data_IF_736823582218
#
_entry.id   IF_736823582218
#
_cell.length_a   1.000
_cell.length_b   1.000
_cell.length_c   1.000
_cell.angle_alpha   90.00
_cell.angle_beta   90.00
_cell.angle_gamma   90.00
#
_symmetry.space_group_name_H-M   'P 1'
#
loop_
_entity.id
_entity.type
_entity.pdbx_description
1 polymer ?
#
# COMPACT_ATOMS: atom_id res chain seq x y z
N UNK A 1 9.27 -35.06 28.34
CA UNK A 1 8.91 -34.16 27.58
C UNK A 1 8.90 -33.90 26.41
N UNK A 2 8.01 -34.12 25.61
CA UNK A 2 8.41 -34.53 23.74
C UNK A 2 9.16 -32.97 23.34
N UNK A 3 10.12 -32.95 22.67
CA UNK A 3 10.74 -31.90 21.75
C UNK A 3 9.64 -31.24 20.96
N UNK A 4 9.03 -30.19 21.11
CA UNK A 4 8.71 -29.27 20.26
C UNK A 4 9.25 -29.29 18.79
N UNK A 5 8.50 -30.41 17.74
CA UNK A 5 9.03 -30.39 16.42
C UNK A 5 8.99 -29.33 16.38
N UNK A 6 10.02 -28.26 16.11
CA UNK A 6 10.33 -27.07 15.04
C UNK A 6 9.60 -27.00 13.78
N UNK A 7 8.57 -26.40 13.50
CA UNK A 7 7.53 -26.74 12.34
C UNK A 7 8.76 -26.35 11.28
N UNK A 8 9.44 -26.47 10.65
CA UNK A 8 10.01 -26.30 9.12
C UNK A 8 9.15 -26.20 7.99
N UNK A 9 9.06 -25.67 7.45
CA UNK A 9 8.52 -24.99 6.27
C UNK A 9 8.73 -26.34 5.27
N UNK A 10 7.84 -26.99 4.76
CA UNK A 10 8.43 -28.18 2.85
C UNK A 10 8.85 -27.57 2.14
N UNK A 11 9.15 -27.84 1.51
CA UNK A 11 9.51 -26.96 0.16
C UNK A 11 8.92 -26.71 -0.68
N UNK A 12 7.59 -26.93 -0.88
CA UNK A 12 6.70 -25.97 -1.45
C UNK A 12 6.09 -24.54 -0.75
N UNK A 13 6.42 -25.18 0.74
CA UNK A 13 5.84 -23.55 1.11
C UNK A 13 6.86 -22.75 1.22
N UNK A 14 8.41 -23.14 1.20
CA UNK A 14 9.05 -22.09 1.48
C UNK A 14 9.29 -21.64 -0.39
N UNK A 15 9.13 -22.15 -1.17
CA UNK A 15 8.86 -21.37 -2.68
C UNK A 15 7.88 -20.51 -2.96
N UNK A 16 6.60 -21.13 -1.72
CA UNK A 16 5.11 -20.18 -2.07
C UNK A 16 5.78 -19.20 -1.29
N UNK A 17 6.55 -18.55 0.21
CA UNK A 17 6.74 -17.67 0.78
C UNK A 17 7.80 -16.86 -0.12
N UNK A 18 8.55 -17.07 -0.57
CA UNK A 18 9.62 -16.61 -1.54
C UNK A 18 8.98 -15.79 -2.72
N UNK A 19 8.03 -16.49 -3.19
CA UNK A 19 6.61 -15.35 -4.45
C UNK A 19 6.09 -14.33 -3.88
N UNK A 20 5.71 -15.00 -2.75
CA UNK A 20 4.66 -13.92 -1.86
C UNK A 20 5.66 -12.44 -1.46
N UNK A 21 7.00 -12.95 -1.13
CA UNK A 21 7.93 -12.15 -0.68
C UNK A 21 8.10 -10.80 -1.97
N UNK A 22 8.28 -11.50 -2.98
CA UNK A 22 8.19 -10.58 -3.88
C UNK A 22 7.48 -9.97 -4.29
N UNK A 23 6.25 -10.73 -4.91
CA UNK A 23 4.83 -10.28 -4.30
C UNK A 23 4.41 -8.71 -3.64
N UNK A 24 4.95 -8.92 -2.53
CA UNK A 24 4.71 -8.14 -1.60
C UNK A 24 5.74 -6.27 -1.70
N UNK A 25 7.10 -7.05 -2.08
CA UNK A 25 7.93 -5.88 -2.20
C UNK A 25 7.61 -5.51 -3.73
N UNK A 26 7.43 -6.00 -4.69
CA UNK A 26 6.72 -4.74 -5.93
C UNK A 26 5.78 -4.60 -5.73
N UNK A 27 4.88 -4.80 -4.88
CA UNK A 27 3.66 -4.20 -4.67
C UNK A 27 3.76 -3.06 -3.69
N UNK A 28 4.20 -3.19 -2.47
CA UNK A 28 4.51 -2.03 -1.75
C UNK A 28 5.01 -0.75 -2.92
N UNK A 29 6.25 -1.05 -3.38
CA UNK A 29 6.67 -0.40 -4.30
C UNK A 29 5.84 0.60 -5.64
N UNK A 30 4.61 -0.22 -5.61
CA UNK A 30 4.42 0.35 -6.74
C UNK A 30 3.13 1.00 -5.64
N UNK A 31 2.77 0.73 -4.77
CA UNK A 31 1.87 1.52 -4.25
C UNK A 31 2.22 2.57 -3.23
N UNK A 32 3.37 2.83 -2.68
CA UNK A 32 4.31 3.80 -2.69
C UNK A 32 4.48 5.37 -3.87
N UNK A 33 4.36 4.45 -4.69
CA UNK A 33 4.52 4.88 -6.39
C UNK A 33 3.48 6.01 -6.55
N UNK A 34 2.26 5.06 -6.67
CA UNK A 34 0.80 5.54 -6.82
C UNK A 34 0.53 6.65 -5.81
N UNK A 35 0.52 6.25 -4.29
CA UNK A 35 0.30 6.88 -3.35
C UNK A 35 1.12 8.31 -2.82
N UNK A 36 2.34 7.66 -2.94
CA UNK A 36 3.09 8.87 -2.41
C UNK A 36 3.83 9.80 -3.32
N UNK A 37 3.71 9.45 -4.46
CA UNK A 37 4.63 9.67 -5.94
C UNK A 37 3.01 10.55 -6.82
N UNK A 38 2.31 9.82 -6.60
CA UNK A 38 1.04 10.14 -7.65
C UNK A 38 1.38 10.21 -9.27
N UNK A 39 1.86 9.20 -9.53
CA UNK A 39 2.43 8.44 -10.48
C UNK A 39 3.25 9.26 -10.93
N UNK A 40 3.97 10.10 -10.30
CA UNK A 40 4.54 10.91 -10.84
C UNK A 40 4.89 11.92 -11.83
N UNK A 41 3.31 12.39 -11.48
CA UNK A 41 2.49 13.45 -11.98
C UNK A 41 3.19 14.35 -11.70
N UNK A 42 4.01 15.36 -12.59
CA UNK A 42 4.53 16.42 -12.21
C UNK A 42 3.82 17.43 -12.21
N UNK A 43 2.48 17.84 -12.73
CA UNK A 43 1.18 18.71 -12.15
C UNK A 43 0.56 18.71 -11.13
N UNK A 44 0.14 17.24 -11.22
CA UNK A 44 -0.13 17.13 -9.49
C UNK A 44 0.46 17.41 -8.01
N UNK A 45 1.99 16.94 -8.17
CA UNK A 45 2.93 17.38 -7.67
C UNK A 45 3.21 18.29 -6.83
N UNK A 46 3.49 19.39 -8.16
CA UNK A 46 3.31 20.76 -7.98
C UNK A 46 2.37 21.53 -7.47
N UNK A 47 0.94 21.12 -7.43
CA UNK A 47 -0.17 21.59 -7.01
C UNK A 47 -0.38 21.26 -5.89
N UNK A 48 -0.05 19.83 -5.58
CA UNK A 48 0.08 19.67 -3.88
C UNK A 48 1.16 20.52 -2.94
N UNK A 49 2.35 20.77 -3.66
CA UNK A 49 3.25 21.55 -2.86
C UNK A 49 2.88 22.79 -2.58
N UNK A 50 2.44 23.84 -3.55
CA UNK A 50 1.76 24.79 -3.73
C UNK A 50 0.46 24.65 -2.99
N UNK A 51 -0.64 24.21 -2.64
CA UNK A 51 -1.43 24.24 -1.96
C UNK A 51 -1.14 23.85 -0.42
N UNK A 52 -0.23 23.00 -0.25
CA UNK A 52 0.02 23.01 1.47
C UNK A 52 1.48 23.05 1.82
N UNK A 53 2.57 23.90 1.39
CA UNK A 53 3.71 24.44 1.45
C UNK A 53 3.41 26.17 2.23
N UNK A 54 2.06 26.65 2.32
CA UNK A 54 1.65 28.05 2.55
C UNK A 54 1.13 27.38 4.08
N UNK A 55 0.80 26.11 4.55
CA UNK A 55 0.20 26.04 5.57
C UNK A 55 0.90 25.39 6.80
N UNK A 56 1.03 25.71 7.88
CA UNK A 56 1.61 25.02 9.08
C UNK A 56 1.51 23.68 9.18
N UNK A 57 2.29 22.98 10.03
CA UNK A 57 1.91 21.35 10.25
C UNK A 57 0.64 21.54 10.83
N UNK A 58 0.09 22.07 11.94
CA UNK A 58 -0.93 21.58 12.64
C UNK A 58 -2.33 22.25 11.66
N UNK A 59 -2.12 22.97 10.42
CA UNK A 59 -3.05 23.12 9.85
C UNK A 59 -2.99 22.18 8.26
N UNK A 60 -1.97 21.86 8.36
CA UNK A 60 -1.73 20.45 7.25
C UNK A 60 -2.30 19.16 7.75
N UNK A 61 -2.18 18.76 9.33
CA UNK A 61 -3.09 18.06 10.04
C UNK A 61 -4.02 17.92 10.59
N UNK A 62 -4.80 18.98 10.27
CA UNK A 62 -6.39 19.35 10.54
C UNK A 62 -7.03 19.56 8.85
N UNK A 63 -6.08 19.64 7.87
CA UNK A 63 -6.92 19.54 6.78
C UNK A 63 -7.84 18.52 6.35
N UNK A 64 -7.70 17.54 6.47
CA UNK A 64 -9.02 16.33 6.53
C UNK A 64 -8.99 15.36 7.15
N UNK A 65 -8.52 15.44 8.31
CA UNK A 65 -8.97 15.13 9.91
C UNK A 65 -10.23 14.45 9.96
N UNK A 66 -10.94 14.90 9.74
CA UNK A 66 -13.02 14.89 9.73
C UNK A 66 -13.25 14.36 8.80
N UNK A 67 -13.07 12.33 8.65
CA UNK A 67 -13.43 11.51 8.13
C UNK A 67 -15.29 12.55 7.12
N UNK A 68 -15.05 11.99 5.44
CA UNK A 68 -16.16 12.64 4.92
C UNK A 68 -16.57 14.05 5.35
N UNK A 69 -15.63 14.95 5.72
CA UNK A 69 -15.96 16.08 5.43
C UNK A 69 -15.13 16.61 4.64
N UNK A 70 -15.47 17.19 3.24
CA UNK A 70 -15.04 17.23 2.05
C UNK A 70 -15.09 18.74 1.25
N UNK A 71 -13.95 19.73 1.51
CA UNK A 71 -14.21 21.04 0.70
C UNK A 71 -14.28 21.05 -0.34
N UNK A 72 -12.98 20.09 -1.18
CA UNK A 72 -13.40 19.52 -2.76
C UNK A 72 -14.94 18.37 -3.07
N UNK A 73 -14.93 18.44 -4.41
CA UNK A 73 -16.04 17.91 -5.61
C UNK A 73 -15.77 16.12 -5.05
N UNK A 74 -17.38 16.15 -4.48
CA UNK A 74 -17.66 14.77 -3.98
C UNK A 74 -17.69 13.45 -4.91
N UNK A 75 -17.79 13.89 -6.27
CA UNK A 75 -17.46 13.02 -7.11
C UNK A 75 -15.61 12.39 -7.12
N UNK A 76 -15.29 12.89 -7.71
CA UNK A 76 -13.53 12.41 -7.14
C UNK A 76 -13.20 11.75 -6.24
N UNK A 77 -13.75 12.64 -4.96
CA UNK A 77 -13.47 11.81 -3.77
C UNK A 77 -13.42 10.48 -3.73
N UNK A 78 -15.25 9.83 -4.18
CA UNK A 78 -15.87 8.43 -3.91
C UNK A 78 -15.01 7.81 -4.96
N UNK A 79 -14.87 7.86 -6.35
CA UNK A 79 -13.45 7.23 -7.03
C UNK A 79 -12.37 7.13 -6.11
N UNK A 80 -11.40 7.66 -5.46
CA UNK A 80 -10.15 7.62 -4.47
C UNK A 80 -11.15 7.33 -3.70
N UNK A 81 -12.06 6.87 -2.47
CA UNK A 81 -12.23 5.82 -1.59
C UNK A 81 -12.11 4.90 -2.27
N UNK A 82 -12.89 4.13 -3.29
CA UNK A 82 -13.20 2.95 -3.92
C UNK A 82 -11.31 2.51 -4.58
N UNK A 83 -10.76 3.37 -5.05
CA UNK A 83 -9.33 3.16 -5.43
C UNK A 83 -8.62 2.80 -4.22
N UNK A 84 -8.55 3.28 -2.94
CA UNK A 84 -8.01 3.17 -2.24
C UNK A 84 -8.70 2.12 -1.33
N UNK A 85 -9.54 1.35 -1.03
CA UNK A 85 -9.67 0.27 -0.80
C UNK A 85 -9.40 -1.01 -1.73
N UNK A 86 -9.23 -0.57 -2.99
CA UNK A 86 -9.05 -1.69 -4.35
C UNK A 86 -7.62 -1.75 -4.28
N UNK A 87 -6.59 -0.85 -3.98
CA UNK A 87 -5.48 -0.67 -4.13
C UNK A 87 -4.89 -1.52 -2.79
N UNK A 88 -5.73 -1.76 -1.48
CA UNK A 88 -4.92 -2.05 -0.64
C UNK A 88 -5.63 -3.19 -0.41
N UNK A 89 -6.53 -3.80 -1.02
CA UNK A 89 -7.04 -5.84 -1.43
C UNK A 89 -6.09 -6.46 -1.25
N UNK A 90 -4.94 -6.51 -2.08
CA UNK A 90 -3.88 -7.65 -2.03
C UNK A 90 -3.62 -7.67 -0.96
N UNK A 91 -3.21 -6.39 -0.06
CA UNK A 91 -2.08 -6.68 1.19
C UNK A 91 -2.98 -7.56 1.63
N UNK A 92 -4.24 -7.46 2.18
CA UNK A 92 -5.10 -8.40 3.15
C UNK A 92 -5.33 -10.37 2.46
N UNK A 93 -4.69 -10.93 1.03
CA UNK A 93 -4.34 -11.91 0.62
C UNK A 93 -2.87 -12.34 1.04
N UNK A 94 -2.12 -11.23 0.57
CA UNK A 94 -0.34 -11.78 0.53
C UNK A 94 -0.07 -11.97 2.21
N UNK A 95 -0.71 -11.10 3.19
CA UNK A 95 0.01 -11.34 4.35
C UNK A 95 -0.31 -12.67 4.97
N UNK A 96 -1.46 -13.47 4.41
CA UNK A 96 -2.12 -14.12 4.88
C UNK A 96 -0.96 -15.49 4.20
N UNK A 97 -0.42 -15.32 3.52
CA UNK A 97 0.51 -16.60 3.14
C UNK A 97 1.98 -16.28 3.69
N UNK A 98 2.54 -15.10 4.32
CA UNK A 98 3.76 -14.30 4.63
C UNK A 98 4.29 -14.84 5.64
N UNK A 99 3.26 -15.34 6.51
CA UNK A 99 2.98 -15.97 8.02
C UNK A 99 2.47 -17.19 8.21
N UNK A 100 3.07 -18.00 8.88
CA UNK A 100 2.49 -19.72 8.93
C UNK A 100 1.63 -19.81 10.06
N UNK A 101 1.79 -18.99 11.02
CA UNK A 101 0.33 -19.07 11.75
C UNK A 101 -0.02 -17.20 11.78
N UNK A 102 -1.47 -18.16 11.02
CA UNK A 102 -2.15 -16.56 11.09
C UNK A 102 -2.88 -15.82 11.95
N UNK A 103 -2.54 -14.86 12.21
CA UNK A 103 -3.49 -13.50 13.18
C UNK A 103 -3.87 -12.33 12.36
N UNK A 104 -5.11 -12.55 12.85
CA UNK A 104 -5.70 -11.37 11.28
C UNK A 104 -5.48 -9.86 12.43
N UNK A 105 -5.28 -9.73 13.76
CA UNK A 105 -5.37 -8.86 14.34
C UNK A 105 -3.65 -8.45 13.99
N UNK A 106 -3.30 -9.50 14.04
CA UNK A 106 -1.27 -8.76 13.75
C UNK A 106 -1.26 -8.54 12.37
N UNK A 107 -1.93 -9.39 11.68
CA UNK A 107 -2.14 -8.80 9.82
C UNK A 107 -2.89 -7.24 9.84
N UNK A 108 -4.27 -6.82 10.26
CA UNK A 108 -4.48 -5.70 10.71
C UNK A 108 -4.24 -4.72 10.90
N UNK A 109 -3.24 -5.22 12.31
CA UNK A 109 -2.34 -4.30 12.57
C UNK A 109 -1.22 -3.57 11.63
N UNK A 110 -0.90 -4.56 11.03
CA UNK A 110 0.11 -4.04 9.64
C UNK A 110 0.11 -3.82 8.95
N UNK A 111 -1.14 -4.03 8.16
CA UNK A 111 -1.80 -3.18 7.43
C UNK A 111 -1.83 -1.40 7.56
N UNK A 112 -2.89 -1.20 9.19
CA UNK A 112 -3.32 -0.50 9.35
C UNK A 112 -1.73 0.89 9.35
N UNK A 113 -0.79 0.55 10.34
CA UNK A 113 0.42 0.69 10.56
C UNK A 113 1.51 1.54 9.23
N UNK A 114 0.85 0.49 8.01
CA UNK A 114 1.82 0.92 6.88
C UNK A 114 0.97 1.90 6.00
N UNK A 115 -0.45 1.98 6.13
CA UNK A 115 -1.77 3.04 5.72
C UNK A 115 -0.94 4.39 6.58
N UNK A 116 -0.92 4.49 8.14
CA UNK A 116 -0.50 5.15 9.12
C UNK A 116 0.53 5.70 8.58
N UNK A 117 2.12 5.27 8.07
CA UNK A 117 3.11 5.60 8.02
C UNK A 117 3.19 6.28 6.36
N UNK A 118 2.22 5.84 5.71
CA UNK A 118 2.10 6.62 4.38
C UNK A 118 1.66 7.82 4.49
N UNK A 119 0.67 7.99 5.70
CA UNK A 119 -0.32 9.31 5.65
C UNK A 119 0.75 10.51 6.43
N UNK A 120 1.72 9.76 7.44
CA UNK A 120 2.50 10.59 8.54
C UNK A 120 3.83 11.06 6.84
N UNK A 121 4.09 10.71 6.43
CA UNK A 121 5.04 10.54 5.39
C UNK A 121 4.68 11.56 4.22
N UNK A 122 3.46 11.15 3.99
CA UNK A 122 3.24 12.47 3.08
C UNK A 122 2.39 13.73 3.61
N UNK A 123 2.21 13.57 5.09
CA UNK A 123 2.33 15.36 5.84
C UNK A 123 3.05 15.68 6.17
N UNK A 124 4.42 15.21 6.03
CA UNK A 124 6.07 15.89 6.04
C UNK A 124 6.30 15.94 5.02
N UNK A 125 6.39 15.39 3.84
CA UNK A 125 7.03 15.59 2.62
C UNK A 125 5.92 16.51 1.50
N UNK A 126 5.14 16.94 1.94
CA UNK A 126 4.24 17.79 1.18
C UNK A 126 3.70 16.97 -0.03
N UNK A 127 4.10 15.80 -0.72
CA UNK A 127 3.36 15.15 -1.32
C UNK A 127 2.04 14.51 -1.16
N UNK A 128 1.49 15.07 -0.20
CA UNK A 128 -0.15 14.75 0.22
C UNK A 128 -0.38 15.35 0.87
N UNK A 129 -1.49 15.21 1.57
CA UNK A 129 -2.31 15.31 2.89
C UNK A 129 -2.78 14.58 3.98
N UNK A 130 -2.76 14.45 5.52
CA UNK A 130 -3.20 13.50 6.02
C UNK A 130 -4.39 13.63 6.07
N UNK A 131 -5.16 12.56 5.30
CA UNK A 131 -6.56 12.01 5.63
C UNK A 131 -7.06 10.36 6.02
N UNK A 132 -7.76 11.33 7.25
CA UNK A 132 -8.67 10.11 7.80
C UNK A 132 -9.26 8.81 7.08
N UNK A 133 -9.55 9.32 5.80
CA UNK A 133 -10.66 8.59 5.41
C UNK A 133 -9.72 7.29 4.80
N UNK A 134 -8.59 8.25 4.04
CA UNK A 134 -7.79 6.60 3.47
C UNK A 134 -7.26 6.13 4.73
N UNK A 135 -7.14 6.17 5.98
CA UNK A 135 -6.87 5.24 6.57
C UNK A 135 -8.01 4.31 6.58
N UNK A 136 -8.83 4.70 7.03
CA UNK A 136 -10.23 4.03 7.04
C UNK A 136 -10.41 2.90 5.74
N UNK A 137 -10.08 3.35 4.34
CA UNK A 137 -10.34 2.76 3.46
C UNK A 137 -9.70 1.87 2.86
N UNK A 138 -8.09 2.33 2.89
CA UNK A 138 -7.13 1.23 3.31
C UNK A 138 -7.40 0.14 4.01
N UNK A 139 -8.05 0.30 5.22
CA UNK A 139 -8.65 -0.77 6.17
C UNK A 139 -9.35 -1.70 5.67
N UNK A 140 -10.43 -1.05 5.20
CA UNK A 140 -11.54 -1.81 4.60
C UNK A 140 -10.90 -2.54 3.17
N UNK A 141 -10.21 -2.07 2.53
CA UNK A 141 -9.33 -3.15 1.24
C UNK A 141 -8.57 -4.08 1.81
N UNK A 142 -8.18 -4.07 3.14
CA UNK A 142 -7.52 -5.24 3.82
C UNK A 142 -8.69 -6.15 4.40
N UNK A 143 -10.07 -5.81 4.49
CA UNK A 143 -11.01 -6.88 4.78
C UNK A 143 -11.31 -7.41 3.59
N UNK A 144 -11.32 -6.58 2.05
CA UNK A 144 -11.81 -7.26 1.22
C UNK A 144 -10.62 -8.18 0.87
N UNK A 145 -9.81 -7.52 0.81
CA UNK A 145 -8.83 -8.78 0.63
C UNK A 145 -8.59 -10.29 1.44
N UNK A 146 -9.01 -10.15 2.57
CA UNK A 146 -8.68 -11.09 3.64
C UNK A 146 -10.34 -12.17 2.94
N UNK A 147 -11.46 -11.35 3.27
CA UNK A 147 -12.44 -12.12 2.43
C UNK A 147 -12.36 -12.60 1.01
N UNK A 148 -11.48 -12.14 -0.10
CA UNK A 148 -11.09 -12.51 -0.88
C UNK A 148 -9.85 -14.06 -0.80
N UNK A 149 -9.26 -13.80 0.46
CA UNK A 149 -7.99 -15.01 0.59
C UNK A 149 -9.16 -16.09 1.11
N UNK A 150 -10.13 -15.96 1.92
CA UNK A 150 -10.98 -16.92 2.39
C UNK A 150 -11.86 -18.05 1.67
N UNK A 151 -12.31 -16.66 0.92
CA UNK A 151 -13.31 -17.33 -0.27
C UNK A 151 -12.94 -17.99 -1.38
N UNK A 152 -11.45 -18.08 -2.16
CA UNK A 152 -10.81 -18.45 -2.95
C UNK A 152 -9.60 -18.87 -3.11
N UNK A 153 -8.74 -18.56 -1.97
CA UNK A 153 -7.45 -18.99 -1.43
C UNK A 153 -7.42 -20.38 -0.80
N UNK A 154 -8.31 -19.81 0.68
CA UNK A 154 -7.80 -20.91 1.41
C UNK A 154 -8.03 -22.46 1.46
N UNK A 155 -9.02 -22.39 0.36
CA UNK A 155 -8.65 -24.10 0.16
C UNK A 155 -8.24 -24.81 -0.82
N UNK A 156 -7.33 -23.46 -1.37
CA UNK A 156 -6.31 -24.32 -2.63
C UNK A 156 -5.24 -24.62 -2.25
N UNK A 157 -4.62 -25.50 -3.45
CA UNK A 157 -3.50 -25.92 -2.98
C UNK A 157 -1.91 -25.49 -2.73
N UNK A 158 -1.20 -25.30 -2.13
CA UNK A 158 0.46 -24.79 -2.26
C UNK A 158 0.41 -24.48 -3.16
N UNK A 159 0.50 -25.62 -4.81
CA UNK A 159 0.90 -25.43 -5.82
C UNK A 159 0.46 -24.88 -6.77
N UNK A 160 -1.07 -24.25 -5.97
CA UNK A 160 -2.24 -23.48 -6.79
C UNK A 160 -1.65 -22.13 -6.40
N UNK A 161 -1.47 -22.01 -5.16
CA UNK A 161 -1.03 -20.78 -5.07
C UNK A 161 0.21 -20.18 -4.85
N UNK A 162 1.24 -21.19 -5.24
CA UNK A 162 2.74 -20.48 -6.10
C UNK A 162 2.36 -20.24 -7.17
N UNK A 163 1.20 -21.04 -8.21
CA UNK A 163 1.16 -20.37 -9.73
C UNK A 163 0.73 -18.72 -9.55
N UNK A 164 -0.36 -18.66 -8.66
CA UNK A 164 -1.24 -17.26 -8.72
C UNK A 164 -0.42 -16.26 -8.04
N UNK A 165 0.58 -16.89 -7.34
CA UNK A 165 1.87 -15.81 -6.93
C UNK A 165 2.47 -15.19 -8.17
N UNK A 166 3.15 -16.30 -8.90
CA UNK A 166 4.12 -15.96 -10.00
C UNK A 166 3.34 -15.23 -11.26
N UNK A 167 2.02 -15.82 -11.26
CA UNK A 167 1.10 -14.52 -12.40
C UNK A 167 1.05 -13.54 -11.95
N UNK A 168 0.62 -12.93 -10.59
CA UNK A 168 0.71 -11.69 -9.92
C UNK A 168 2.33 -11.02 -9.78
N UNK A 169 3.25 -11.83 -9.86
CA UNK A 169 4.73 -11.16 -10.04
C UNK A 169 4.98 -10.75 -11.17
N UNK A 170 4.56 -11.99 -11.87
CA UNK A 170 4.55 -11.58 -13.73
C UNK A 170 3.53 -10.30 -14.32
N UNK A 171 2.93 -9.64 -13.67
CA UNK A 171 2.21 -8.69 -14.00
C UNK A 171 2.82 -7.27 -13.09
N UNK A 172 3.48 -7.76 -12.00
CA UNK A 172 3.55 -6.36 -11.07
C UNK A 172 5.08 -5.99 -11.51
N UNK A 173 5.97 -6.93 -11.64
CA UNK A 173 7.11 -6.80 -12.11
C UNK A 173 7.35 -5.67 -13.36
N UNK A 174 6.51 -5.76 -14.40
CA UNK A 174 6.74 -4.29 -15.65
C UNK A 174 5.90 -3.05 -14.89
N UNK A 175 5.03 -3.49 -14.32
CA UNK A 175 4.61 -2.53 -13.82
C UNK A 175 5.46 -1.60 -12.50
N UNK A 176 6.36 -2.28 -11.82
CA UNK A 176 7.54 -2.34 -11.01
C UNK A 176 8.24 -1.04 -11.57
N UNK A 177 9.15 -2.00 -13.13
CA UNK A 177 10.13 -1.24 -14.03
C UNK A 177 9.56 -0.15 -14.07
N UNK A 178 8.66 -0.24 -14.85
CA UNK A 178 7.58 1.49 -15.65
C UNK A 178 7.41 2.12 -14.24
N UNK A 179 7.13 2.40 -13.01
CA UNK A 179 6.99 3.01 -11.74
C UNK A 179 8.81 3.13 -11.21
N UNK A 180 9.28 2.48 -11.44
CA UNK A 180 11.03 3.08 -10.79
C UNK A 180 11.88 3.79 -12.22
N UNK A 181 10.93 3.66 -13.53
CA UNK A 181 11.52 4.46 -14.88
C UNK A 181 11.49 5.84 -14.61
N UNK A 182 9.59 5.86 -14.26
CA UNK A 182 9.23 7.07 -14.21
C UNK A 182 9.79 7.73 -13.13
N UNK A 183 10.18 7.13 -11.85
CA UNK A 183 10.30 8.09 -10.42
C UNK A 183 11.97 8.34 -10.88
N UNK A 184 13.01 7.60 -11.32
CA UNK A 184 13.86 8.45 -11.78
C UNK A 184 14.10 9.33 -13.31
N UNK A 185 13.00 9.84 -13.64
CA UNK A 185 12.88 10.60 -14.97
C UNK A 185 12.35 12.08 -14.35
N UNK A 186 11.92 11.68 -13.17
CA UNK A 186 11.09 12.80 -11.89
C UNK A 186 11.79 12.87 -10.97
N UNK A 187 13.20 12.55 -11.22
CA UNK A 187 14.05 12.14 -9.79
C UNK A 187 14.46 13.97 -9.47
N UNK A 188 14.61 14.82 -9.98
CA UNK A 188 15.14 16.15 -9.79
C UNK A 188 14.30 16.95 -9.56
N UNK A 189 12.57 16.48 -9.97
CA UNK A 189 11.85 17.34 -9.38
C UNK A 189 11.01 16.84 -7.86
N UNK A 190 11.09 15.47 -7.54
CA UNK A 190 11.11 14.88 -6.40
C UNK A 190 12.18 15.18 -5.64
N UNK A 191 13.32 15.33 -5.52
CA UNK A 191 14.42 15.88 -4.85
C UNK A 191 13.88 17.80 -4.85
N UNK A 192 13.76 18.28 -5.82
CA UNK A 192 13.29 19.59 -4.89
C UNK A 192 12.46 19.77 -4.55
N UNK A 193 11.36 19.10 -4.23
CA UNK A 193 10.23 19.19 -3.84
C UNK A 193 10.69 18.55 -2.05
N UNK A 194 11.35 17.77 -2.18
CA UNK A 194 11.77 17.03 -1.05
C UNK A 194 12.34 18.13 0.12
N UNK A 195 13.98 18.56 -0.89
CA UNK A 195 14.60 19.76 -0.43
C UNK A 195 14.33 20.85 -0.08
N UNK A 196 13.61 21.58 -0.32
CA UNK A 196 12.90 22.52 0.13
C UNK A 196 11.87 23.03 1.31
N UNK A 197 11.67 22.18 1.95
CA UNK A 197 11.15 21.64 3.01
C UNK A 197 11.84 21.31 4.50
N UNK A 198 13.44 21.16 3.95
CA UNK A 198 14.20 21.28 4.92
C UNK A 198 15.20 22.35 4.94
#
# INVERSE_FOLDING_TARGET
>A
MPLQKETFFTYDERVLRREVIFAIAFYVFILLWALCLKFCNAEMLAQNYKNLSELNLRERFLWDIVPFYTRQNHTVQRLEFVANSIVFAPFGVLLNYLFKKRCIIRDFALCVGFSLAIEVFQLFTLLGGFATVDLIMNSLGYFVGLAIYYLIFKKRTVKTCIWTCRVANAIFLPLFIWALVTTLQNGELILSILTKQL
#
